data_IF_676761082053
#
_entry.id   IF_676761082053
#
_cell.length_a   1.000
_cell.length_b   1.000
_cell.length_c   1.000
_cell.angle_alpha   90.00
_cell.angle_beta   90.00
_cell.angle_gamma   90.00
#
_symmetry.space_group_name_H-M   'P 1'
#
loop_
_entity.id
_entity.type
_entity.pdbx_description
1 polymer ?
#
# COMPACT_ATOMS: atom_id res chain seq x y z
N UNK A 1 -1.70 10.28 -18.46
CA UNK A 1 -1.45 9.67 -17.29
C UNK A 1 -0.01 10.20 -16.80
N UNK A 2 -0.13 11.29 -15.65
CA UNK A 2 1.43 11.89 -15.27
C UNK A 2 0.89 11.43 -14.03
N UNK A 3 2.33 10.58 -13.99
CA UNK A 3 2.67 10.64 -12.30
C UNK A 3 3.48 11.68 -11.43
N UNK A 4 2.98 11.42 -10.32
CA UNK A 4 4.14 11.98 -9.57
C UNK A 4 5.30 11.32 -8.64
N UNK A 5 6.29 12.42 -8.86
CA UNK A 5 7.63 11.96 -8.47
C UNK A 5 7.86 10.87 -7.67
N UNK A 6 6.30 10.27 -6.30
CA UNK A 6 6.96 9.45 -5.14
C UNK A 6 6.46 8.07 -5.87
N UNK A 7 5.20 8.30 -6.64
CA UNK A 7 4.85 6.66 -7.25
C UNK A 7 5.91 6.97 -8.42
N UNK A 8 6.40 7.04 -8.73
CA UNK A 8 7.66 7.02 -9.85
C UNK A 8 8.70 6.24 -8.88
N UNK A 9 9.24 6.39 -8.16
CA UNK A 9 10.05 6.12 -7.14
C UNK A 9 9.65 4.70 -6.45
N UNK A 10 8.72 4.55 -6.03
CA UNK A 10 7.53 3.66 -5.71
C UNK A 10 8.02 2.10 -6.74
N UNK A 11 7.42 3.01 -7.57
CA UNK A 11 7.60 1.83 -9.31
C UNK A 11 8.97 1.12 -9.90
N UNK A 12 9.73 2.52 -9.36
CA UNK A 12 11.51 1.91 -9.96
C UNK A 12 11.94 1.14 -8.17
N UNK A 13 11.30 0.77 -7.23
CA UNK A 13 11.82 0.63 -6.00
C UNK A 13 11.22 -0.96 -6.32
N UNK A 14 10.05 -1.22 -6.87
CA UNK A 14 9.62 -2.87 -7.75
C UNK A 14 10.20 -3.22 -8.15
N UNK A 15 10.50 -2.27 -9.17
CA UNK A 15 11.19 -2.85 -10.62
C UNK A 15 12.64 -3.37 -9.92
N UNK A 16 13.80 -2.63 -9.20
CA UNK A 16 14.45 -3.39 -8.66
C UNK A 16 14.41 -4.23 -7.79
N UNK A 17 13.31 -4.87 -7.04
CA UNK A 17 12.91 -5.80 -6.37
C UNK A 17 13.09 -6.82 -7.24
N UNK A 18 11.85 -6.82 -8.17
CA UNK A 18 11.53 -8.33 -9.03
C UNK A 18 12.40 -8.27 -9.99
N UNK A 19 13.74 -7.25 -10.27
CA UNK A 19 15.05 -7.61 -10.85
C UNK A 19 16.18 -8.65 -10.53
N UNK A 20 16.00 -8.25 -8.81
CA UNK A 20 16.91 -8.89 -7.90
C UNK A 20 16.25 -10.82 -7.86
N UNK A 21 15.06 -10.70 -7.98
CA UNK A 21 14.46 -11.85 -7.70
C UNK A 21 14.74 -13.45 -9.18
N UNK A 22 14.39 -12.57 -10.10
CA UNK A 22 14.47 -12.87 -11.21
C UNK A 22 15.91 -12.92 -12.00
N UNK A 23 16.85 -11.97 -11.53
CA UNK A 23 18.67 -12.59 -10.87
C UNK A 23 18.86 -13.73 -10.24
N UNK A 24 18.09 -13.95 -8.93
CA UNK A 24 17.98 -14.86 -8.03
C UNK A 24 17.58 -16.28 -8.64
N UNK A 25 17.08 -16.23 -9.79
CA UNK A 25 15.92 -17.40 -10.03
C UNK A 25 14.77 -17.86 -9.02
N UNK A 26 14.87 -17.00 -7.76
CA UNK A 26 14.06 -17.86 -7.00
C UNK A 26 13.42 -16.26 -6.12
N UNK A 27 12.13 -16.39 -5.67
CA UNK A 27 11.71 -15.03 -4.73
C UNK A 27 12.62 -15.48 -3.29
N UNK A 28 13.15 -14.14 -2.97
CA UNK A 28 13.86 -13.36 -2.13
C UNK A 28 13.14 -13.30 -0.89
N UNK A 29 11.80 -13.46 -0.53
CA UNK A 29 10.57 -13.17 0.36
C UNK A 29 10.04 -14.78 -0.07
N UNK A 30 9.84 -15.40 0.80
CA UNK A 30 8.35 -16.09 0.59
C UNK A 30 7.43 -15.83 0.03
N UNK A 31 7.02 -16.43 -1.05
CA UNK A 31 5.88 -16.13 -1.93
C UNK A 31 4.25 -15.82 -0.76
N UNK A 32 4.17 -16.69 -0.03
CA UNK A 32 3.17 -16.93 1.30
C UNK A 32 3.31 -15.53 2.08
N UNK A 33 4.37 -14.49 2.08
CA UNK A 33 4.78 -13.65 3.06
C UNK A 33 4.52 -12.67 2.25
N UNK A 34 3.15 -12.24 1.99
CA UNK A 34 2.65 -11.19 0.93
C UNK A 34 3.11 -9.71 1.01
N UNK A 35 2.97 -9.36 2.49
CA UNK A 35 2.95 -8.56 3.12
C UNK A 35 4.51 -7.78 3.25
N UNK A 36 5.35 -9.07 3.58
CA UNK A 36 6.53 -8.78 3.74
C UNK A 36 7.25 -8.40 2.58
N UNK A 37 7.06 -8.90 1.02
CA UNK A 37 6.95 -8.48 -0.12
C UNK A 37 6.97 -7.07 -0.66
N UNK A 38 5.41 -6.97 0.06
CA UNK A 38 5.39 -5.68 -0.60
C UNK A 38 5.88 -4.75 -0.16
N UNK A 39 6.65 -4.51 1.60
CA UNK A 39 7.00 -3.68 2.38
C UNK A 39 8.61 -3.67 1.64
N UNK A 40 9.16 -4.89 0.94
CA UNK A 40 10.70 -4.47 0.62
C UNK A 40 10.40 -4.12 -0.98
N UNK A 41 9.52 -4.23 -1.42
CA UNK A 41 9.48 -3.56 -3.17
C UNK A 41 8.85 -2.50 -2.84
N UNK A 42 8.14 -1.59 -2.17
CA UNK A 42 7.88 -0.70 -1.95
C UNK A 42 8.44 0.51 -1.28
N UNK A 43 9.60 -0.27 0.24
CA UNK A 43 9.76 0.70 0.76
C UNK A 43 8.95 0.86 2.02
N UNK A 44 7.61 0.55 2.03
CA UNK A 44 7.05 1.29 2.92
C UNK A 44 6.68 0.34 3.86
N UNK A 45 6.23 1.00 4.97
CA UNK A 45 6.77 -0.01 6.58
C UNK A 45 5.03 -0.78 6.70
N UNK A 46 5.23 -1.93 7.35
CA UNK A 46 4.51 -3.33 7.27
C UNK A 46 3.09 -2.17 7.93
N UNK A 47 3.18 -1.51 9.09
CA UNK A 47 1.80 -1.21 9.83
C UNK A 47 1.40 -0.32 8.90
N UNK A 48 1.67 0.17 7.53
CA UNK A 48 1.14 1.60 6.76
C UNK A 48 0.08 0.19 5.75
N UNK A 49 1.65 -0.65 5.16
CA UNK A 49 0.42 -1.68 4.32
C UNK A 49 -0.81 -2.85 4.75
N UNK A 50 -0.26 -3.24 6.43
CA UNK A 50 -1.69 -3.74 6.94
C UNK A 50 -2.62 -2.73 7.19
N UNK A 51 -2.47 -1.20 7.28
CA UNK A 51 -3.79 -0.66 7.28
C UNK A 51 -4.12 -0.04 6.27
N UNK A 52 -3.06 0.12 4.63
CA UNK A 52 -4.22 -0.08 3.50
C UNK A 52 -4.86 -1.22 3.55
N UNK A 53 -4.39 -2.74 3.50
CA UNK A 53 -4.92 -3.46 3.51
C UNK A 53 -6.23 -4.01 3.81
N UNK A 54 -6.34 -3.52 5.33
CA UNK A 54 -7.46 -3.48 6.18
C UNK A 54 -8.60 -2.41 5.42
N UNK A 55 -8.40 -1.29 5.20
CA UNK A 55 -9.39 -0.15 4.48
C UNK A 55 -9.64 -0.49 2.97
N UNK A 56 -8.60 -1.08 2.00
CA UNK A 56 -8.98 -1.49 0.84
C UNK A 56 -10.49 -2.73 1.54
N UNK A 57 -10.50 -3.61 2.60
CA UNK A 57 -11.17 -4.59 2.25
C UNK A 57 -12.40 -4.14 3.19
N UNK A 58 -12.57 -2.88 3.69
CA UNK A 58 -13.67 -1.78 4.41
C UNK A 58 -14.65 -1.07 3.07
N UNK A 59 -13.75 -0.71 2.20
CA UNK A 59 -13.98 -0.32 0.85
C UNK A 59 -14.36 -1.45 -0.55
N UNK A 60 -13.94 -2.69 -0.06
CA UNK A 60 -14.97 -3.90 -1.11
C UNK A 60 -15.77 -4.10 -0.17
N UNK A 61 -16.30 -4.11 0.85
CA UNK A 61 -17.20 -4.52 1.77
C UNK A 61 -18.28 -3.06 1.83
N UNK A 62 -18.29 -2.05 0.70
CA UNK A 62 -19.08 -1.19 1.18
C UNK A 62 -18.90 -0.09 2.39
N UNK A 63 -18.45 -0.74 3.25
CA UNK A 63 -18.19 -0.19 4.89
C UNK A 63 -17.53 1.36 4.51
N UNK A 64 -16.80 2.11 3.67
CA UNK A 64 -16.06 3.09 3.59
C UNK A 64 -15.86 3.62 1.95
N UNK A 65 -16.47 4.38 1.48
CA UNK A 65 -16.20 4.75 0.54
C UNK A 65 -14.82 5.37 -0.18
N UNK A 66 -13.94 5.33 0.70
CA UNK A 66 -12.63 5.49 -0.06
C UNK A 66 -11.21 5.58 1.27
N UNK A 67 -9.93 5.37 0.60
CA UNK A 67 -8.86 5.34 1.24
C UNK A 67 -8.84 6.35 2.35
N UNK A 68 -8.42 6.40 3.75
CA UNK A 68 -8.25 8.00 4.18
C UNK A 68 -7.33 8.09 4.06
N UNK A 69 -6.78 9.63 3.94
CA UNK A 69 -5.65 10.68 3.96
C UNK A 69 -5.43 10.93 5.20
N UNK A 70 -4.21 11.12 5.66
CA UNK A 70 -3.38 10.96 6.71
C UNK A 70 -3.20 12.43 6.99
N UNK A 71 -3.91 13.19 8.50
CA UNK A 71 -4.05 14.49 8.46
C UNK A 71 -5.68 14.96 8.04
N UNK A 72 -6.51 14.39 7.63
CA UNK A 72 -7.70 15.20 7.20
C UNK A 72 -8.57 14.87 8.47
N UNK A 73 -8.71 15.87 9.36
CA UNK A 73 -9.40 16.31 10.40
C UNK A 73 -10.93 15.86 10.12
N UNK A 74 -11.64 15.08 10.69
CA UNK A 74 -12.80 14.59 10.52
C UNK A 74 -13.51 15.41 11.02
N UNK A 75 -14.26 16.51 10.32
CA UNK A 75 -15.26 17.42 10.68
C UNK A 75 -16.80 16.31 11.43
N UNK A 76 -16.40 16.54 12.63
CA UNK A 76 -17.97 15.88 13.37
C UNK A 76 -18.79 16.18 12.77
N UNK A 77 -19.64 15.86 12.04
CA UNK A 77 -20.64 16.17 11.47
C UNK A 77 -21.70 15.73 12.43
N UNK A 78 -22.09 16.54 13.94
CA UNK A 78 -22.99 16.35 14.68
C UNK A 78 -23.74 17.72 14.29
N UNK A 79 -25.24 17.10 13.97
CA UNK A 79 -26.37 17.55 13.74
C UNK A 79 -27.24 16.83 13.32
N UNK A 80 -28.28 15.81 13.81
CA UNK A 80 -30.02 16.46 13.50
C UNK A 80 -30.74 15.42 14.64
N UNK A 81 -30.97 16.88 15.08
CA UNK A 81 -32.25 16.71 16.62
C UNK A 81 -33.20 15.73 16.25
#
# INVERSE_FOLDING_TARGET
MVLDSKSQKIINSIVQFMKREADAGAPIIPLSKVQQRVAAATGVGLRTITRISKEAKEIEKSEKPSFSTPNKKKENSENQK
#
